data_IF_692362406745
#
_entry.id   IF_692362406745
#
_cell.length_a   1.000
_cell.length_b   1.000
_cell.length_c   1.000
_cell.angle_alpha   90.00
_cell.angle_beta   90.00
_cell.angle_gamma   90.00
#
_symmetry.space_group_name_H-M   'P 1'
#
loop_
_entity.id
_entity.type
_entity.pdbx_description
1 polymer ?
#
# COMPACT_ATOMS: atom_id res chain seq x y z
N UNK A 1 21.14 -38.54 38.44
CA UNK A 1 20.50 -39.69 37.35
C UNK A 1 19.53 -39.28 36.89
N UNK A 2 19.27 -39.69 35.45
CA UNK A 2 17.89 -39.86 34.30
C UNK A 2 16.66 -38.88 35.30
N UNK A 3 16.05 -37.93 34.18
CA UNK A 3 15.14 -37.83 33.37
C UNK A 3 13.83 -37.67 33.31
N UNK A 4 13.02 -36.81 32.49
CA UNK A 4 11.37 -37.11 32.04
C UNK A 4 10.26 -36.59 33.07
N UNK A 5 9.44 -35.89 32.79
CA UNK A 5 9.16 -34.88 31.42
C UNK A 5 7.89 -34.30 32.15
N UNK A 6 7.65 -33.34 31.14
CA UNK A 6 6.58 -32.56 30.41
C UNK A 6 5.33 -32.37 31.42
N UNK A 7 4.26 -31.12 32.03
CA UNK A 7 3.15 -30.86 31.86
C UNK A 7 2.92 -29.71 33.00
N UNK A 8 2.78 -28.44 32.22
CA UNK A 8 1.07 -27.76 31.81
C UNK A 8 0.24 -27.85 32.74
N UNK A 9 0.09 -26.14 33.29
CA UNK A 9 -0.89 -25.64 34.26
C UNK A 9 -1.40 -24.23 33.86
N UNK A 10 -2.28 -24.91 33.58
CA UNK A 10 -3.67 -23.50 33.86
C UNK A 10 -5.10 -24.03 32.96
N UNK A 11 -5.61 -24.92 33.08
CA UNK A 11 -7.08 -24.95 32.66
C UNK A 11 -8.43 -25.31 33.59
N UNK A 12 -8.62 -24.21 33.68
CA UNK A 12 -10.26 -23.57 34.41
C UNK A 12 -11.23 -23.44 33.43
N UNK A 13 -11.55 -23.80 33.10
CA UNK A 13 -12.87 -23.97 31.77
C UNK A 13 -14.08 -24.13 33.20
N UNK A 14 -15.13 -23.07 33.20
CA UNK A 14 -16.30 -22.99 33.59
C UNK A 14 -17.39 -23.72 32.69
N UNK A 15 -17.89 -25.02 33.26
CA UNK A 15 -18.74 -25.27 31.98
C UNK A 15 -20.16 -24.79 32.87
N UNK A 16 -21.01 -24.08 31.25
CA UNK A 16 -22.29 -23.35 31.60
C UNK A 16 -23.12 -24.21 30.57
N UNK A 17 -24.01 -25.37 31.04
CA UNK A 17 -24.57 -26.32 29.86
C UNK A 17 -26.03 -25.17 30.34
N UNK A 18 -26.37 -24.99 28.81
CA UNK A 18 -27.80 -25.07 28.38
C UNK A 18 -28.38 -25.45 27.51
N UNK A 19 -29.75 -26.55 28.23
CA UNK A 19 -30.15 -27.48 27.32
C UNK A 19 -31.41 -27.21 26.62
N UNK A 20 -31.34 -27.35 25.08
CA UNK A 20 -32.61 -26.92 24.60
C UNK A 20 -32.69 -28.27 23.57
N UNK A 21 -33.42 -29.35 23.27
CA UNK A 21 -32.87 -30.08 21.92
C UNK A 21 -32.11 -31.07 21.68
N UNK A 22 -31.06 -31.38 22.61
CA UNK A 22 -30.69 -32.75 22.59
C UNK A 22 -29.08 -32.94 21.22
N UNK A 23 -28.50 -31.84 20.71
CA UNK A 23 -27.00 -31.66 20.42
C UNK A 23 -26.47 -30.87 21.42
N UNK A 24 -25.53 -31.72 21.83
CA UNK A 24 -24.63 -30.99 22.47
C UNK A 24 -23.18 -30.43 21.54
N UNK A 25 -23.47 -29.31 21.12
CA UNK A 25 -22.34 -28.18 20.54
C UNK A 25 -21.81 -27.55 21.56
N UNK A 26 -20.68 -28.31 21.35
CA UNK A 26 -19.36 -27.83 22.84
C UNK A 26 -18.95 -26.25 21.50
N UNK A 27 -19.34 -24.91 22.56
CA UNK A 27 -19.07 -24.06 22.62
C UNK A 27 -17.40 -23.40 22.96
N UNK A 28 -16.64 -23.31 22.44
CA UNK A 28 -15.32 -22.55 22.78
C UNK A 28 -15.03 -21.37 22.64
N UNK A 29 -15.10 -20.91 23.67
CA UNK A 29 -15.05 -19.38 23.77
C UNK A 29 -13.05 -19.06 23.63
N UNK A 30 -13.05 -18.22 22.14
CA UNK A 30 -11.43 -18.06 22.26
C UNK A 30 -11.65 -16.96 23.48
N UNK A 31 -10.37 -16.60 23.66
CA UNK A 31 -9.57 -15.74 24.53
C UNK A 31 -9.40 -14.27 23.79
N UNK A 32 -10.53 -13.27 24.19
CA UNK A 32 -10.27 -11.91 23.05
C UNK A 32 -8.78 -11.31 24.38
N UNK A 33 -8.41 -11.28 22.46
CA UNK A 33 -7.33 -10.26 23.21
C UNK A 33 -7.52 -9.13 23.13
N UNK A 34 -7.88 -8.24 23.90
CA UNK A 34 -7.56 -6.73 23.84
C UNK A 34 -6.89 -5.59 23.30
N UNK A 35 -6.69 -5.78 21.99
CA UNK A 35 -5.77 -5.01 21.11
C UNK A 35 -6.01 -3.68 21.74
N UNK A 36 -4.64 -3.27 22.24
CA UNK A 36 -4.18 -1.43 22.33
C UNK A 36 -4.60 -1.00 20.58
N UNK A 37 -5.61 0.34 20.78
CA UNK A 37 -6.02 0.78 19.92
C UNK A 37 -5.06 1.13 18.65
N UNK A 38 -5.26 0.48 17.61
CA UNK A 38 -4.84 0.19 16.47
C UNK A 38 -5.38 1.55 15.68
N UNK A 39 -4.83 2.60 15.25
CA UNK A 39 -5.28 3.32 14.44
C UNK A 39 -5.87 2.34 13.48
N UNK A 40 -6.92 2.07 13.01
CA UNK A 40 -7.92 1.52 11.66
C UNK A 40 -7.33 2.60 10.71
N UNK A 41 -6.66 2.09 9.42
CA UNK A 41 -6.17 3.24 8.81
C UNK A 41 -6.73 1.95 7.67
N UNK A 42 -8.14 2.64 7.29
CA UNK A 42 -9.04 2.45 5.98
C UNK A 42 -8.32 2.92 4.70
N UNK A 43 -7.53 1.91 3.81
CA UNK A 43 -7.19 2.19 2.81
C UNK A 43 -8.39 2.61 2.04
N UNK A 44 -9.03 3.63 1.75
CA UNK A 44 -9.80 4.39 0.87
C UNK A 44 -9.55 5.45 0.13
N UNK A 45 -9.39 5.92 -0.90
CA UNK A 45 -8.89 7.17 -1.34
C UNK A 45 -7.83 7.56 -1.07
N UNK A 46 -7.47 8.84 -1.58
CA UNK A 46 -6.26 9.93 -1.20
C UNK A 46 -6.18 9.70 0.88
N UNK A 47 -5.79 9.74 0.95
CA UNK A 47 -4.91 9.63 2.63
C UNK A 47 -4.32 10.93 2.71
N UNK A 48 -4.71 11.95 3.68
CA UNK A 48 -3.49 13.31 4.45
C UNK A 48 -2.89 12.58 5.16
N UNK A 49 -1.66 12.93 4.88
CA UNK A 49 -0.17 12.18 5.72
C UNK A 49 -0.51 13.10 7.25
N UNK A 50 -0.78 14.31 7.25
CA UNK A 50 -0.66 15.03 8.61
C UNK A 50 -1.97 14.17 9.76
N UNK A 51 -2.98 13.81 8.70
CA UNK A 51 -3.95 13.46 9.70
C UNK A 51 -3.49 11.37 10.06
N UNK A 52 -2.97 11.14 9.11
CA UNK A 52 -2.95 9.42 9.06
C UNK A 52 -1.92 9.55 8.35
N UNK A 53 -0.32 9.10 8.63
CA UNK A 53 0.60 9.40 8.22
C UNK A 53 1.48 7.90 7.51
N UNK A 54 0.67 6.75 8.10
CA UNK A 54 0.71 5.19 7.93
C UNK A 54 0.06 4.63 7.39
N UNK A 55 0.53 4.08 6.10
CA UNK A 55 -0.15 2.91 5.47
C UNK A 55 0.44 1.47 5.86
N UNK A 56 -0.73 0.09 6.09
CA UNK A 56 -0.18 -0.94 6.75
C UNK A 56 -0.58 -1.92 5.42
N UNK A 57 0.33 -2.36 4.99
CA UNK A 57 0.07 -3.57 4.26
C UNK A 57 0.58 -5.37 4.50
N UNK A 58 -0.66 -5.45 4.41
CA UNK A 58 0.16 -7.55 4.87
C UNK A 58 -0.31 -8.00 3.59
N UNK A 59 0.21 -9.41 3.73
CA UNK A 59 0.76 -9.94 2.48
C UNK A 59 -0.25 -11.41 2.69
N UNK A 60 -1.04 -11.73 1.33
CA UNK A 60 -1.29 -13.37 1.47
C UNK A 60 -0.22 -13.98 0.20
N UNK A 61 -0.39 -15.31 0.68
CA UNK A 61 0.67 -16.62 0.16
C UNK A 61 -0.61 -16.94 -1.25
N UNK A 62 -1.89 -17.16 -1.24
CA UNK A 62 -2.79 -17.33 -1.52
C UNK A 62 -2.42 -16.89 -3.21
N UNK A 63 -1.88 -17.04 -4.55
CA UNK A 63 -1.81 -16.06 -5.67
C UNK A 63 -2.33 -16.45 -6.63
N UNK A 64 -3.46 -17.69 -6.16
CA UNK A 64 -4.78 -18.02 -7.17
C UNK A 64 -5.89 -16.72 -7.43
N UNK A 65 -6.12 -15.72 -6.28
CA UNK A 65 -6.76 -14.44 -6.56
C UNK A 65 -6.45 -13.31 -7.88
N UNK A 66 -4.68 -13.29 -7.73
CA UNK A 66 -4.35 -12.74 -8.78
C UNK A 66 -4.51 -12.94 -9.65
N UNK A 67 -3.97 -14.51 -10.30
CA UNK A 67 -4.26 -15.05 -11.51
C UNK A 67 -5.46 -15.22 -11.66
N UNK A 68 -6.13 -15.16 -10.99
CA UNK A 68 -8.21 -15.10 -10.86
C UNK A 68 -8.27 -13.90 -11.68
N UNK A 69 -8.44 -12.71 -10.86
CA UNK A 69 -8.88 -11.24 -11.93
C UNK A 69 -8.27 -11.42 -12.98
N UNK A 70 -6.84 -11.26 -13.26
CA UNK A 70 -6.58 -11.28 -14.48
C UNK A 70 -6.90 -11.99 -15.51
N UNK A 71 -7.11 -13.36 -15.51
CA UNK A 71 -7.76 -14.22 -16.37
C UNK A 71 -9.42 -14.30 -16.27
N UNK A 72 -10.11 -13.48 -15.62
CA UNK A 72 -11.44 -13.39 -15.41
C UNK A 72 -11.76 -11.93 -16.09
N UNK A 73 -10.68 -11.04 -16.29
CA UNK A 73 -10.58 -9.92 -16.98
C UNK A 73 -10.65 -10.52 -18.41
N UNK A 74 -9.47 -11.14 -18.69
CA UNK A 74 -9.15 -11.54 -20.13
C UNK A 74 -10.44 -12.44 -20.80
N UNK A 75 -11.19 -13.15 -20.07
CA UNK A 75 -12.83 -14.07 -20.33
C UNK A 75 -13.59 -13.17 -20.02
N UNK A 76 -13.92 -11.59 -19.64
CA UNK A 76 -14.67 -10.73 -19.79
C UNK A 76 -14.74 -10.16 -21.12
N UNK A 77 -13.70 -9.66 -21.57
CA UNK A 77 -13.04 -9.00 -22.51
C UNK A 77 -12.98 -9.59 -23.86
N UNK A 78 -12.95 -11.14 -23.76
CA UNK A 78 -13.05 -12.29 -25.05
C UNK A 78 -14.39 -12.78 -25.35
N UNK A 79 -15.26 -11.85 -24.34
CA UNK A 79 -16.51 -12.39 -24.55
C UNK A 79 -17.32 -10.49 -25.30
N UNK A 80 -16.64 -9.75 -25.17
CA UNK A 80 -17.21 -8.43 -25.35
C UNK A 80 -17.54 -7.67 -23.95
N UNK A 81 -17.84 -8.45 -22.84
CA UNK A 81 -18.95 -8.26 -21.86
C UNK A 81 -17.57 -7.12 -21.28
N UNK A 82 -17.90 -5.76 -20.36
CA UNK A 82 -17.01 -4.94 -19.96
C UNK A 82 -17.67 -5.41 -18.20
N UNK A 83 -16.59 -5.66 -17.25
CA UNK A 83 -16.62 -5.88 -15.76
C UNK A 83 -17.41 -4.60 -15.39
N UNK A 84 -18.37 -5.31 -14.27
CA UNK A 84 -18.58 -4.46 -13.15
C UNK A 84 -17.54 -3.95 -12.38
N UNK A 85 -17.65 -2.45 -12.34
CA UNK A 85 -16.96 -1.25 -11.76
C UNK A 85 -16.37 -2.34 -10.09
N UNK A 86 -15.44 -2.09 -10.23
CA UNK A 86 -14.67 -3.03 -8.54
C UNK A 86 -14.60 -4.61 -8.66
N UNK A 87 -15.02 -5.28 -9.43
CA UNK A 87 -14.71 -6.87 -9.80
C UNK A 87 -13.56 -7.15 -10.18
N UNK A 88 -12.86 -6.61 -10.50
CA UNK A 88 -11.45 -6.91 -10.78
C UNK A 88 -10.15 -5.54 -9.80
N UNK A 89 -9.60 -6.71 -9.29
CA UNK A 89 -8.84 -5.44 -8.27
C UNK A 89 -7.40 -5.29 -8.91
N UNK A 90 -7.11 -3.88 -9.42
CA UNK A 90 -5.81 -3.43 -9.76
C UNK A 90 -4.60 -3.87 -9.01
N UNK A 91 -5.07 -3.72 -7.52
CA UNK A 91 -3.49 -4.80 -6.79
C UNK A 91 -3.45 -6.52 -7.28
N UNK A 92 -4.37 -6.51 -7.73
CA UNK A 92 -4.32 -8.43 -8.33
C UNK A 92 -3.74 -8.36 -9.50
N UNK A 93 -4.25 -7.24 -10.37
CA UNK A 93 -3.49 -6.79 -12.25
C UNK A 93 -2.07 -6.92 -11.62
N UNK A 94 -1.67 -5.92 -10.97
CA UNK A 94 -0.51 -5.69 -10.74
C UNK A 94 0.55 -6.94 -10.17
N UNK A 95 -0.15 -7.80 -9.26
CA UNK A 95 0.80 -8.75 -8.74
C UNK A 95 0.54 -10.19 -9.22
N UNK A 96 -0.20 -9.73 -10.75
CA UNK A 96 -0.18 -10.91 -12.28
C UNK A 96 1.31 -10.82 -12.69
N UNK A 97 2.15 -10.34 -12.74
CA UNK A 97 3.49 -9.94 -13.54
C UNK A 97 4.19 -10.11 -12.33
N UNK A 98 5.51 -10.70 -13.31
CA UNK A 98 6.76 -10.95 -12.56
C UNK A 98 7.86 -9.61 -13.03
N UNK A 99 8.50 -8.90 -11.78
CA UNK A 99 9.19 -7.83 -12.47
C UNK A 99 10.55 -8.21 -11.94
N UNK A 100 11.23 -7.87 -13.00
CA UNK A 100 13.04 -7.87 -13.00
C UNK A 100 13.74 -6.89 -12.92
N UNK A 101 14.07 -6.26 -11.59
CA UNK A 101 14.52 -4.99 -11.30
C UNK A 101 15.72 -5.43 -11.36
N UNK A 102 16.74 -4.23 -11.30
CA UNK A 102 18.32 -4.77 -12.00
C UNK A 102 19.00 -4.58 -10.15
N UNK A 103 18.44 -3.15 -9.22
CA UNK A 103 19.13 -3.06 -8.03
C UNK A 103 17.98 -3.31 -7.19
N UNK A 104 18.19 -4.36 -6.56
CA UNK A 104 17.17 -4.73 -5.18
C UNK A 104 18.02 -4.13 -4.00
N UNK A 105 18.00 -3.58 -2.86
CA UNK A 105 18.42 -3.52 -2.01
C UNK A 105 18.28 -4.45 -0.38
N UNK A 106 18.85 -5.12 0.32
CA UNK A 106 18.71 -5.77 1.69
C UNK A 106 17.64 -4.98 2.37
N UNK A 107 16.60 -5.27 2.58
CA UNK A 107 15.33 -5.10 3.35
C UNK A 107 15.88 -5.48 5.01
N UNK A 108 16.10 -7.24 5.18
CA UNK A 108 16.69 -7.73 5.70
C UNK A 108 17.59 -8.96 5.64
N UNK A 109 17.84 -10.28 6.39
CA UNK A 109 18.76 -10.92 5.99
C UNK A 109 17.91 -11.95 4.82
N UNK A 110 16.77 -12.12 4.99
CA UNK A 110 15.88 -13.12 4.09
C UNK A 110 14.74 -12.28 3.09
N UNK A 111 14.91 -10.76 3.27
CA UNK A 111 13.66 -9.86 2.41
C UNK A 111 14.37 -8.67 1.52
N UNK A 112 14.69 -8.53 0.35
CA UNK A 112 14.74 -7.25 -0.65
C UNK A 112 13.88 -6.18 -0.87
N UNK A 113 14.36 -5.60 -1.11
CA UNK A 113 13.26 -4.17 -1.29
C UNK A 113 14.35 -3.59 -2.53
N UNK A 114 13.34 -3.62 -3.61
CA UNK A 114 13.41 -1.99 -4.63
C UNK A 114 12.27 -0.97 -4.33
N UNK A 115 12.46 0.05 -4.54
CA UNK A 115 11.98 1.25 -4.50
C UNK A 115 12.45 2.16 -5.57
N UNK A 116 11.17 2.55 -6.46
CA UNK A 116 11.22 3.66 -7.80
C UNK A 116 10.27 4.63 -7.45
N UNK A 117 11.13 6.11 -7.74
CA UNK A 117 10.22 7.27 -8.01
C UNK A 117 10.44 8.17 -8.92
N UNK A 118 8.86 8.27 -9.84
CA UNK A 118 8.90 9.41 -10.95
C UNK A 118 7.81 9.75 -10.82
N UNK A 119 7.74 10.94 -11.86
CA UNK A 119 6.11 11.67 -12.01
C UNK A 119 5.06 10.68 -12.44
N UNK A 120 4.01 10.90 -11.61
CA UNK A 120 2.51 9.97 -12.48
C UNK A 120 2.25 9.93 -13.56
N UNK A 121 2.15 9.13 -14.32
CA UNK A 121 1.65 8.87 -15.68
C UNK A 121 -0.18 9.26 -15.54
N UNK A 122 -0.82 9.30 -14.28
CA UNK A 122 -2.32 9.11 -13.80
C UNK A 122 -2.42 10.71 -13.82
N UNK A 123 -1.45 12.05 -12.83
CA UNK A 123 -1.88 13.01 -12.25
C UNK A 123 -0.52 13.71 -12.90
N UNK A 124 -0.23 15.05 -13.24
CA UNK A 124 1.01 15.67 -13.31
C UNK A 124 1.07 16.47 -11.90
N UNK A 125 0.75 16.30 -11.10
CA UNK A 125 0.39 17.10 -9.73
C UNK A 125 0.96 15.97 -8.88
N UNK A 126 1.32 14.63 -8.85
CA UNK A 126 1.37 13.55 -8.12
C UNK A 126 2.85 12.97 -9.00
N UNK A 127 3.29 12.15 -8.26
CA UNK A 127 4.59 11.01 -8.16
C UNK A 127 3.77 10.11 -7.75
N UNK A 128 4.81 8.93 -9.23
CA UNK A 128 4.16 7.27 -8.50
C UNK A 128 5.13 7.05 -7.88
N UNK A 129 5.06 6.07 -6.52
CA UNK A 129 6.30 5.31 -5.60
C UNK A 129 5.77 3.80 -6.11
N UNK A 130 6.90 3.12 -6.86
CA UNK A 130 6.88 2.14 -6.67
C UNK A 130 7.50 1.33 -5.91
N UNK A 131 6.95 -0.03 -4.77
CA UNK A 131 7.30 -0.38 -3.84
C UNK A 131 7.17 -2.12 -3.71
N UNK A 132 8.72 -2.89 -4.44
CA UNK A 132 8.53 -3.93 -4.58
C UNK A 132 9.64 -4.92 -3.40
N UNK A 133 9.13 -5.61 -3.17
CA UNK A 133 9.78 -6.57 -1.82
C UNK A 133 10.10 -8.10 -2.63
N UNK A 134 10.63 -8.98 -2.60
CA UNK A 134 11.11 -9.85 -2.91
C UNK A 134 11.82 -10.83 -1.65
N UNK A 135 11.38 -12.01 -1.56
CA UNK A 135 12.71 -12.62 -0.91
C UNK A 135 14.06 -13.21 -1.63
N UNK A 136 14.93 -13.12 -0.53
CA UNK A 136 16.02 -13.08 -1.00
C UNK A 136 16.45 -14.49 -1.18
N UNK A 137 17.86 -14.56 -1.96
CA UNK A 137 17.90 -15.83 -2.41
C UNK A 137 18.60 -16.48 -1.32
N UNK A 138 18.91 -16.18 -0.30
CA UNK A 138 19.32 -16.63 1.14
C UNK A 138 18.14 -16.70 1.75
N UNK A 139 17.02 -16.61 1.49
CA UNK A 139 15.72 -16.77 2.60
C UNK A 139 15.78 -18.11 3.08
N UNK A 140 15.87 -18.48 4.11
CA UNK A 140 15.69 -19.35 5.52
C UNK A 140 13.97 -20.21 4.80
N UNK A 141 13.87 -21.57 5.10
CA UNK A 141 12.85 -21.79 4.67
C UNK A 141 11.38 -21.59 5.50
N UNK A 142 11.48 -21.51 6.96
CA UNK A 142 10.64 -20.66 7.38
C UNK A 142 10.29 -19.05 7.12
N UNK A 143 11.12 -18.36 6.55
CA UNK A 143 10.52 -17.11 5.88
C UNK A 143 10.36 -17.22 4.45
N UNK A 144 10.62 -18.44 4.18
CA UNK A 144 10.01 -18.96 2.58
C UNK A 144 8.03 -18.76 2.98
N UNK A 145 7.71 -19.70 3.89
CA UNK A 145 6.73 -19.89 4.44
C UNK A 145 5.83 -18.74 5.19
N UNK A 146 6.74 -17.82 5.81
CA UNK A 146 6.03 -16.48 6.51
C UNK A 146 5.93 -16.04 6.14
N UNK A 147 5.42 -15.17 4.79
CA UNK A 147 5.09 -14.45 3.62
C UNK A 147 3.49 -13.94 4.51
N UNK A 148 2.86 -14.72 4.72
CA UNK A 148 1.22 -14.75 4.68
C UNK A 148 1.52 -13.88 6.41
N UNK A 149 2.30 -13.68 7.11
CA UNK A 149 2.56 -13.41 8.79
C UNK A 149 3.34 -11.82 8.14
N UNK A 150 3.61 -11.16 7.13
CA UNK A 150 4.78 -10.28 6.88
C UNK A 150 3.67 -9.02 7.27
N UNK A 151 4.23 -8.01 7.80
CA UNK A 151 3.25 -6.90 7.71
C UNK A 151 4.31 -5.77 7.02
N UNK A 152 4.15 -4.97 6.22
CA UNK A 152 4.51 -3.75 5.72
C UNK A 152 3.93 -2.53 6.58
N UNK A 153 4.72 -1.43 7.64
CA UNK A 153 4.06 -0.37 7.14
C UNK A 153 5.15 0.64 6.47
N UNK A 154 4.36 1.48 5.83
CA UNK A 154 4.42 3.06 5.16
C UNK A 154 4.08 3.92 5.92
N UNK A 155 5.18 4.82 6.58
CA UNK A 155 4.89 5.96 7.33
C UNK A 155 5.72 7.34 6.13
N UNK A 156 4.73 7.89 5.72
CA UNK A 156 4.88 9.28 5.07
C UNK A 156 5.75 10.15 6.01
N UNK A 157 6.33 11.08 5.67
CA UNK A 157 6.64 12.50 6.07
C UNK A 157 6.18 12.67 5.84
N UNK A 158 5.08 14.10 6.92
CA UNK A 158 3.98 14.50 6.50
C UNK A 158 4.63 16.06 6.08
N UNK A 159 5.86 16.69 5.83
CA UNK A 159 6.70 17.83 6.21
C UNK A 159 6.59 17.58 4.57
N UNK A 160 6.38 16.70 3.63
CA UNK A 160 6.76 16.73 2.03
C UNK A 160 5.88 16.15 1.53
N UNK A 161 5.01 15.13 2.01
CA UNK A 161 3.77 14.24 1.59
C UNK A 161 2.49 14.93 2.03
N UNK A 162 1.81 15.77 1.44
CA UNK A 162 0.99 16.41 1.39
C UNK A 162 -0.51 15.05 1.46
N UNK A 163 -0.75 14.23 0.44
CA UNK A 163 -1.21 13.19 0.34
C UNK A 163 -0.80 12.10 -0.11
N UNK A 164 -1.47 10.59 0.11
CA UNK A 164 -1.01 9.42 -0.40
C UNK A 164 -2.08 8.33 -0.82
N UNK A 165 -2.11 8.19 -1.62
CA UNK A 165 -2.84 6.86 -2.45
C UNK A 165 -2.71 5.87 -2.34
N UNK A 166 -2.95 4.48 -2.25
CA UNK A 166 -2.62 3.01 -2.50
C UNK A 166 -3.64 2.73 -3.57
N UNK A 167 -2.96 2.58 -4.58
CA UNK A 167 -3.68 2.12 -5.82
C UNK A 167 -3.88 0.78 -5.69
N UNK A 168 -5.11 0.65 -6.06
CA UNK A 168 -6.12 -0.58 -6.53
C UNK A 168 -6.88 -0.99 -4.90
N UNK A 169 -6.52 -0.42 -3.75
CA UNK A 169 -7.26 -0.65 -2.82
C UNK A 169 -8.63 0.57 -2.65
N UNK A 170 -9.19 1.09 -3.03
CA UNK A 170 -10.08 2.23 -3.56
C UNK A 170 -10.73 1.87 -3.01
N UNK A 171 -11.69 2.45 -1.69
CA UNK A 171 -13.18 1.77 -1.18
C UNK A 171 -14.56 2.28 -2.27
N UNK A 172 -15.34 1.23 -2.42
CA UNK A 172 -16.56 1.63 -3.17
C UNK A 172 -17.58 1.99 -2.18
N UNK A 173 -17.66 3.15 -2.15
CA UNK A 173 -18.69 4.23 -0.93
C UNK A 173 -20.32 3.94 -1.68
N UNK A 174 -20.28 3.30 -3.11
CA UNK A 174 -21.76 3.22 -3.73
C UNK A 174 -22.10 1.70 -3.57
N UNK A 175 -21.38 0.60 -3.15
CA UNK A 175 -22.00 -1.07 -3.25
C UNK A 175 -21.97 -1.60 -1.90
N UNK A 176 -23.64 -1.62 -1.40
CA UNK A 176 -23.77 -2.40 0.09
C UNK A 176 -22.98 -3.55 0.84
N UNK A 177 -22.64 -4.15 -0.48
CA UNK A 177 -21.95 -5.59 -0.21
C UNK A 177 -20.66 -5.31 0.18
N UNK A 178 -19.69 -4.19 0.14
CA UNK A 178 -18.56 -3.62 0.05
C UNK A 178 -18.66 -3.31 1.75
N UNK A 179 -19.69 -3.01 2.78
CA UNK A 179 -19.68 -2.53 3.47
C UNK A 179 -18.95 -3.29 4.57
N UNK A 180 -19.13 -5.00 4.27
CA UNK A 180 -18.45 -5.96 5.59
C UNK A 180 -16.60 -6.09 4.83
N UNK A 181 -16.11 -5.16 3.88
CA UNK A 181 -14.51 -4.74 4.35
C UNK A 181 -14.35 -4.47 5.16
N UNK A 182 -13.99 -5.48 6.49
CA UNK A 182 -13.75 -5.24 7.77
C UNK A 182 -12.61 -3.90 7.69
N UNK A 183 -12.50 -3.22 8.88
CA UNK A 183 -11.74 -2.58 9.88
C UNK A 183 -10.38 -3.23 9.60
N UNK A 184 -9.21 -2.88 8.65
CA UNK A 184 -8.50 -3.66 8.72
C UNK A 184 -7.35 -3.23 7.39
N UNK A 185 -6.10 -3.87 7.60
CA UNK A 185 -5.22 -3.53 6.56
C UNK A 185 -5.31 -4.35 5.00
N UNK A 186 -4.34 -3.11 4.18
CA UNK A 186 -4.56 -3.84 2.65
C UNK A 186 -4.05 -4.77 2.58
N UNK A 187 -4.22 -6.06 2.25
CA UNK A 187 -3.87 -7.32 1.75
C UNK A 187 -3.37 -7.27 0.07
N UNK A 188 -2.18 -7.48 0.15
CA UNK A 188 -1.34 -7.72 -1.28
C UNK A 188 -1.66 -9.51 -1.11
N UNK A 189 -1.69 -10.01 -2.33
CA UNK A 189 -1.75 -11.26 -2.85
C UNK A 189 0.00 -11.13 -3.53
N UNK A 190 0.80 -12.14 -2.73
CA UNK A 190 2.07 -12.84 -3.13
C UNK A 190 2.30 -13.35 -4.24
N UNK A 191 3.08 -13.62 -5.05
CA UNK A 191 3.30 -14.24 -6.03
C UNK A 191 3.74 -15.45 -5.93
N UNK A 192 3.70 -17.05 -6.52
CA UNK A 192 4.22 -17.76 -6.42
C UNK A 192 6.23 -17.61 -5.98
N UNK A 193 6.52 -16.89 -7.04
CA UNK A 193 7.89 -16.29 -6.76
C UNK A 193 8.18 -15.68 -5.46
N UNK A 194 7.31 -15.26 -4.51
CA UNK A 194 7.53 -14.98 -3.30
C UNK A 194 7.88 -13.28 -3.69
N UNK A 195 7.73 -12.47 -4.51
CA UNK A 195 7.09 -11.45 -4.75
C UNK A 195 6.23 -10.57 -4.47
N UNK A 196 5.94 -9.29 -4.15
CA UNK A 196 5.16 -8.24 -3.97
C UNK A 196 5.36 -7.03 -4.86
N UNK A 197 4.34 -6.15 -4.98
CA UNK A 197 4.72 -4.82 -5.70
C UNK A 197 3.34 -4.27 -4.72
N UNK A 198 3.77 -2.87 -5.13
CA UNK A 198 2.24 -1.54 -4.32
C UNK A 198 3.24 -0.97 -4.70
N UNK A 199 1.77 0.05 -5.64
CA UNK A 199 1.87 0.96 -5.97
C UNK A 199 0.84 2.58 -5.20
N UNK A 200 1.88 3.54 -4.38
CA UNK A 200 1.26 4.54 -4.15
C UNK A 200 1.38 5.90 -5.06
N UNK A 201 0.57 6.70 -5.25
CA UNK A 201 0.58 8.01 -5.62
C UNK A 201 0.60 8.79 -4.43
N UNK A 202 1.91 9.86 -4.85
CA UNK A 202 2.31 11.10 -3.68
C UNK A 202 1.76 12.26 -4.28
N UNK A 203 1.39 13.37 -3.19
CA UNK A 203 1.30 14.64 -3.85
C UNK A 203 2.48 15.15 -2.73
N UNK A 204 3.07 15.89 -3.39
CA UNK A 204 4.41 16.44 -2.91
C UNK A 204 3.93 18.20 -2.47
N UNK A 205 4.01 18.69 -1.17
CA UNK A 205 4.17 20.04 -1.22
C UNK A 205 6.02 20.62 -1.66
N UNK A 206 5.54 21.26 -2.82
CA UNK A 206 6.49 22.03 -3.67
C UNK A 206 6.88 23.10 -2.93
N UNK A 207 6.10 23.75 -1.85
CA UNK A 207 6.56 25.11 -0.96
C UNK A 207 7.77 24.59 0.04
N UNK A 208 7.85 22.73 0.42
CA UNK A 208 9.00 22.48 1.32
C UNK A 208 9.94 22.01 0.79
N UNK A 209 9.80 21.39 -0.10
CA UNK A 209 10.87 20.75 -1.09
C UNK A 209 12.28 21.76 -1.50
N UNK A 210 11.50 22.82 -1.57
CA UNK A 210 12.61 24.04 -2.55
C UNK A 210 13.03 24.81 -1.45
N UNK A 211 12.93 24.55 0.30
CA UNK A 211 13.38 25.38 1.41
C UNK A 211 14.46 24.58 2.16
N UNK A 212 15.72 24.68 1.84
CA UNK A 212 16.79 24.39 2.79
C UNK A 212 17.66 25.61 2.87
N UNK A 213 18.64 25.73 3.98
CA UNK A 213 18.12 25.64 4.97
C UNK A 213 18.35 26.78 6.16
N UNK A 214 17.31 27.55 6.76
CA UNK A 214 17.39 28.40 7.65
C UNK A 214 16.66 28.74 8.39
N UNK A 215 16.34 27.78 9.54
CA UNK A 215 15.71 27.26 10.77
C UNK A 215 16.24 26.52 11.26
N UNK A 216 16.73 26.76 12.38
CA UNK A 216 16.72 25.52 13.73
C UNK A 216 15.64 24.96 14.46
N UNK A 217 15.21 23.87 13.89
CA UNK A 217 14.12 23.24 14.98
C UNK A 217 14.25 22.65 16.47
N UNK A 218 13.14 23.55 16.91
CA UNK A 218 12.92 22.85 18.21
C UNK A 218 13.20 21.45 18.17
N UNK A 219 13.51 21.00 19.79
CA UNK A 219 14.00 19.98 19.70
C UNK A 219 13.33 18.66 19.88
N UNK A 220 11.91 18.80 19.60
CA UNK A 220 11.14 17.54 19.87
C UNK A 220 10.15 16.69 18.26
N UNK A 221 10.77 16.90 17.29
CA UNK A 221 11.08 15.91 15.90
C UNK A 221 11.21 16.37 15.08
N UNK A 222 12.23 16.61 14.28
CA UNK A 222 13.02 16.57 13.45
C UNK A 222 12.83 15.94 12.17
N UNK A 223 11.69 16.06 11.85
CA UNK A 223 11.47 15.29 10.22
C UNK A 223 12.75 15.71 9.51
N UNK A 224 13.23 14.45 8.64
CA UNK A 224 13.76 14.94 7.52
C UNK A 224 13.44 15.80 6.36
N UNK A 225 14.76 16.48 5.99
CA UNK A 225 14.13 17.25 5.20
C UNK A 225 13.94 16.30 3.38
N UNK A 226 14.36 15.36 2.93
CA UNK A 226 14.88 14.55 1.95
C UNK A 226 13.80 13.37 1.79
N UNK A 227 13.48 12.93 3.45
CA UNK A 227 13.40 11.49 3.45
C UNK A 227 12.06 11.68 3.42
N UNK A 228 11.27 11.19 1.95
CA UNK A 228 9.80 11.28 2.29
C UNK A 228 8.79 10.16 2.75
N UNK A 229 9.29 8.71 3.00
CA UNK A 229 8.83 8.01 3.68
C UNK A 229 10.06 6.73 4.52
N UNK A 230 9.53 6.43 4.97
CA UNK A 230 10.13 5.04 6.12
C UNK A 230 8.96 4.00 5.63
N UNK A 231 9.55 2.60 5.55
CA UNK A 231 9.43 1.32 5.33
C UNK A 231 9.88 0.40 6.73
N UNK A 232 8.77 0.08 6.89
CA UNK A 232 9.60 -1.24 7.90
C UNK A 232 8.62 -2.10 8.04
N UNK A 233 9.08 -3.45 8.27
CA UNK A 233 8.58 -4.89 7.52
C UNK A 233 8.79 -5.89 9.10
N UNK A 234 7.77 -6.21 9.37
CA UNK A 234 7.29 -6.82 10.80
C UNK A 234 6.83 -8.37 10.53
N UNK A 235 7.30 -9.25 11.21
CA UNK A 235 6.68 -10.64 11.40
C UNK A 235 5.90 -10.46 12.80
N UNK A 236 4.30 -10.86 11.93
CA UNK A 236 3.42 -11.12 13.39
C UNK A 236 3.00 -12.10 13.86
N UNK A 237 4.18 -12.91 13.76
CA UNK A 237 4.16 -14.72 14.59
C UNK A 237 5.09 -13.84 16.12
N UNK A 238 5.84 -13.08 15.68
CA UNK A 238 6.88 -12.52 17.38
C UNK A 238 6.08 -11.90 18.07
N UNK A 239 5.94 -12.44 19.26
CA UNK A 239 4.55 -12.03 20.54
C UNK A 239 5.19 -10.61 21.64
N UNK A 240 6.56 -10.56 21.35
CA UNK A 240 7.48 -9.26 21.96
C UNK A 240 6.82 -7.87 21.13
N UNK A 241 6.52 -8.49 20.45
CA UNK A 241 5.43 -6.71 19.92
C UNK A 241 5.55 -6.70 18.41
N UNK A 242 5.32 -7.80 17.07
CA UNK A 242 5.15 -7.39 16.10
C UNK A 242 7.11 -7.37 15.69
N UNK A 243 8.30 -8.43 16.03
CA UNK A 243 9.22 -8.10 15.62
C UNK A 243 9.80 -7.27 14.19
N UNK A 244 10.28 -6.04 14.21
CA UNK A 244 10.90 -5.52 12.95
C UNK A 244 12.02 -6.78 12.51
N UNK A 245 11.77 -6.95 10.97
CA UNK A 245 12.68 -7.05 10.30
C UNK A 245 13.87 -6.44 9.62
N UNK A 246 13.37 -5.75 9.36
CA UNK A 246 14.36 -4.41 8.56
C UNK A 246 13.28 -3.03 8.23
N UNK A 247 13.85 -1.91 7.65
CA UNK A 247 13.71 -0.89 7.60
C UNK A 247 14.27 -0.01 6.57
N UNK A 248 13.62 0.60 5.68
CA UNK A 248 13.96 0.95 4.53
C UNK A 248 13.66 2.51 4.29
N UNK A 249 14.26 3.68 4.31
CA UNK A 249 14.24 5.01 3.93
C UNK A 249 13.76 5.23 2.47
N UNK A 250 13.18 6.00 2.47
CA UNK A 250 12.70 6.70 0.55
C UNK A 250 12.98 8.02 0.56
N UNK A 251 14.24 8.24 -0.04
CA UNK A 251 14.36 9.42 -0.49
C UNK A 251 14.11 10.18 -1.47
N UNK A 252 13.96 11.53 -1.51
CA UNK A 252 13.48 12.70 -2.84
C UNK A 252 14.37 12.33 -3.81
N UNK A 253 15.80 12.32 -3.09
CA UNK A 253 17.15 12.02 -4.30
C UNK A 253 16.66 10.25 -5.26
N UNK A 254 16.15 9.58 -5.17
CA UNK A 254 15.36 8.40 -5.80
C UNK A 254 14.52 9.01 -6.77
N UNK A 255 14.36 10.16 -6.97
CA UNK A 255 13.03 10.41 -8.02
C UNK A 255 13.79 10.93 -9.52
N UNK A 256 13.17 10.38 -10.25
CA UNK A 256 13.54 10.70 -11.67
C UNK A 256 12.41 11.88 -12.23
N UNK A 257 13.55 12.40 -13.08
CA UNK A 257 12.54 13.89 -13.73
C UNK A 257 11.67 13.68 -14.59
N UNK A 258 11.91 12.72 -15.30
CA UNK A 258 10.83 12.20 -16.42
C UNK A 258 10.51 10.80 -16.37
N UNK A 259 9.17 10.30 -16.43
CA UNK A 259 8.28 9.42 -15.99
C UNK A 259 9.20 8.09 -17.11
N UNK A 260 9.35 8.32 -18.48
CA UNK A 260 9.87 8.19 -19.90
C UNK A 260 11.47 7.30 -18.72
N UNK A 261 12.26 8.28 -18.08
CA UNK A 261 13.69 7.42 -17.69
C UNK A 261 13.52 6.78 -16.58
N UNK A 262 12.24 5.97 -16.08
CA UNK A 262 12.41 5.51 -15.07
C UNK A 262 12.42 3.80 -15.92
N UNK A 263 12.94 2.79 -15.16
CA UNK A 263 12.87 1.45 -15.54
C UNK A 263 11.70 1.07 -16.11
N UNK A 264 11.76 0.13 -17.41
CA UNK A 264 11.18 -0.75 -18.18
C UNK A 264 10.17 -1.47 -17.11
N UNK A 265 10.66 -1.73 -15.57
CA UNK A 265 9.97 -2.53 -15.09
C UNK A 265 8.70 -1.76 -14.25
N UNK A 266 8.79 -0.28 -13.79
CA UNK A 266 8.30 0.65 -13.27
C UNK A 266 6.90 0.69 -14.32
N UNK A 267 7.84 1.63 -15.43
CA UNK A 267 6.81 2.13 -16.20
C UNK A 267 5.64 0.76 -16.95
N UNK A 268 6.09 -0.73 -17.07
CA UNK A 268 5.29 -1.50 -17.23
C UNK A 268 4.27 -1.50 -15.80
N UNK A 269 4.60 -1.73 -14.75
CA UNK A 269 3.64 -1.54 -13.33
C UNK A 269 2.67 -0.76 -13.65
N UNK A 270 3.32 0.47 -13.83
CA UNK A 270 2.19 1.40 -13.68
C UNK A 270 1.10 1.29 -14.98
N UNK A 271 1.76 1.11 -16.11
CA UNK A 271 0.82 0.69 -16.93
C UNK A 271 -0.66 0.09 -16.62
N UNK A 272 0.14 -1.38 -15.98
CA UNK A 272 -0.85 -2.63 -15.37
C UNK A 272 -1.50 -1.86 -14.56
N UNK A 273 -1.14 -0.82 -13.55
CA UNK A 273 -2.47 -0.19 -12.45
C UNK A 273 -3.12 0.83 -12.97
N UNK A 274 -2.74 0.71 -13.99
CA UNK A 274 -3.30 2.31 -14.95
C UNK A 274 -4.42 1.34 -15.60
N UNK A 275 -4.16 0.10 -16.01
CA UNK A 275 -5.27 -0.73 -16.52
C UNK A 275 -6.64 -0.75 -15.63
N UNK A 276 -6.27 -1.27 -14.18
CA UNK A 276 -7.18 -1.50 -13.18
C UNK A 276 -7.63 -0.48 -12.96
N UNK A 277 -7.22 0.96 -12.91
CA UNK A 277 -7.97 2.31 -12.84
C UNK A 277 -8.94 2.59 -13.58
N UNK A 278 -8.33 2.53 -15.00
CA UNK A 278 -9.63 2.90 -16.02
C UNK A 278 -10.86 1.71 -15.82
N UNK A 279 -10.67 0.44 -15.63
CA UNK A 279 -11.50 -0.60 -15.55
C UNK A 279 -12.37 0.17 -14.73
N UNK A 280 -11.63 0.34 -13.58
CA UNK A 280 -12.31 0.24 -12.24
C UNK A 280 -13.40 1.94 -12.35
N UNK A 281 -12.89 2.84 -13.72
CA UNK A 281 -13.33 4.28 -13.97
C UNK A 281 -13.12 4.84 -12.36
N UNK A 282 -11.72 4.63 -12.48
CA UNK A 282 -11.34 5.47 -11.14
C UNK A 282 -11.70 7.07 -11.28
N UNK A 283 -11.84 7.96 -9.81
CA UNK A 283 -11.85 9.46 -9.96
C UNK A 283 -10.66 9.96 -9.89
N UNK A 284 -9.33 9.10 -10.09
CA UNK A 284 -7.97 9.80 -9.87
C UNK A 284 -7.24 9.67 -11.15
N UNK A 285 -7.79 9.37 -12.26
CA UNK A 285 -7.30 9.41 -13.45
C UNK A 285 -7.61 10.68 -14.46
N UNK A 286 -6.28 11.30 -14.43
CA UNK A 286 -6.40 12.92 -14.98
C UNK A 286 -6.43 13.19 -16.09
N UNK A 287 -7.17 12.45 -16.94
CA UNK A 287 -7.11 12.18 -18.99
C UNK A 287 -6.31 11.20 -18.99
N UNK A 288 -5.71 10.66 -18.14
CA UNK A 288 -4.91 9.64 -18.93
C UNK A 288 -5.98 8.35 -19.41
N UNK A 289 -5.78 7.96 -20.25
CA UNK A 289 -6.94 7.04 -20.96
C UNK A 289 -6.42 5.58 -22.10
N UNK A 290 -6.82 5.01 -22.62
CA UNK A 290 -6.27 3.56 -23.23
C UNK A 290 -5.48 4.31 -24.27
N UNK A 291 -5.33 5.06 -24.75
CA UNK A 291 -4.20 5.63 -26.01
C UNK A 291 -2.83 5.51 -25.39
N UNK A 292 -2.57 6.75 -23.85
CA UNK A 292 -1.58 6.72 -22.89
C UNK A 292 -1.37 5.35 -22.53
N UNK A 293 -1.98 4.68 -21.86
CA UNK A 293 -1.89 3.75 -21.38
C UNK A 293 -1.18 2.52 -22.51
N UNK A 294 -2.05 2.43 -23.67
CA UNK A 294 -1.00 1.35 -24.83
C UNK A 294 0.39 1.51 -25.35
N UNK A 295 0.63 3.26 -25.27
CA UNK A 295 1.94 3.60 -25.30
C UNK A 295 3.04 3.53 -24.62
N UNK A 296 2.68 3.29 -22.74
CA UNK A 296 3.15 3.36 -21.71
C UNK A 296 3.67 1.25 -21.62
N UNK A 297 2.63 0.88 -22.67
CA UNK A 297 2.79 -0.59 -21.80
C UNK A 297 3.90 -1.05 -23.25
N UNK A 298 3.58 -0.57 -24.58
CA UNK A 298 4.46 -0.63 -25.86
C UNK A 298 6.25 -0.57 -25.23
N UNK A 299 6.11 0.87 -25.06
CA UNK A 299 7.60 1.25 -24.51
C UNK A 299 8.66 1.01 -23.06
N UNK A 300 7.22 0.09 -22.58
CA UNK A 300 7.75 -0.72 -21.34
C UNK A 300 7.72 -2.11 -21.46
N UNK A 301 7.17 -2.55 -22.36
CA UNK A 301 7.64 -4.25 -23.35
C UNK A 301 9.15 -4.72 -22.86
N UNK A 302 10.21 -4.13 -23.34
CA UNK A 302 11.01 -4.88 -22.88
C UNK A 302 11.29 -6.19 -23.75
N UNK A 303 12.16 -6.79 -23.66
CA UNK A 303 12.71 -8.38 -23.86
C UNK A 303 11.28 -9.25 -24.38
N UNK A 304 10.71 -9.35 -23.19
CA UNK A 304 9.07 -10.19 -23.34
C UNK A 304 9.76 -11.68 -23.68
N UNK A 305 10.37 -12.26 -23.68
CA UNK A 305 10.95 -13.38 -23.73
C UNK A 305 9.86 -15.08 -23.60
N UNK A 306 8.68 -14.34 -22.28
CA UNK A 306 7.41 -15.18 -22.47
C UNK A 306 5.93 -15.02 -22.98
N UNK A 307 6.14 -13.46 -23.98
CA UNK A 307 5.41 -12.93 -24.43
C UNK A 307 4.09 -12.74 -23.59
N UNK A 308 4.57 -12.63 -21.95
CA UNK A 308 3.32 -12.26 -21.21
C UNK A 308 2.94 -10.27 -21.41
N UNK A 309 3.89 -10.07 -22.10
CA UNK A 309 3.69 -8.18 -22.01
C UNK A 309 3.19 -7.99 -23.28
N UNK A 310 3.25 -8.80 -24.36
CA UNK A 310 3.10 -8.87 -25.70
C UNK A 310 1.37 -9.07 -25.16
N UNK A 311 1.00 -10.34 -24.52
CA UNK A 311 -0.12 -10.61 -24.19
C UNK A 311 -0.62 -9.44 -23.37
N UNK A 312 -0.65 -9.05 -22.38
CA UNK A 312 -0.94 -7.51 -21.83
C UNK A 312 -1.24 -6.50 -22.97
N UNK A 313 -0.41 -6.35 -23.67
CA UNK A 313 -0.65 -5.08 -24.70
C UNK A 313 -1.50 -5.57 -25.72
N UNK A 314 -2.06 -6.46 -26.02
CA UNK A 314 -3.32 -6.94 -26.68
C UNK A 314 -4.49 -7.39 -25.64
N UNK A 315 -4.60 -7.32 -24.77
CA UNK A 315 -5.66 -7.30 -23.98
C UNK A 315 -5.89 -5.62 -23.41
N UNK A 316 -5.12 -5.01 -22.95
CA UNK A 316 -5.38 -3.12 -23.18
C UNK A 316 -6.01 -2.99 -24.67
N UNK A 317 -5.67 -3.52 -25.38
CA UNK A 317 -6.63 -3.17 -27.04
C UNK A 317 -7.71 -3.70 -27.02
N UNK A 318 -7.27 -4.96 -26.42
CA UNK A 318 -9.33 -5.29 -26.63
C UNK A 318 -9.74 -4.49 -25.48
N UNK A 319 -9.85 -4.17 -24.44
CA UNK A 319 -10.29 -3.68 -22.89
C UNK A 319 -10.57 -1.92 -23.69
N UNK A 320 -9.77 -1.39 -24.01
CA UNK A 320 -9.89 0.13 -25.63
C UNK A 320 -11.60 -0.27 -26.24
N UNK A 321 -11.56 -1.32 -26.96
CA UNK A 321 -12.33 -1.86 -28.39
C UNK A 321 -13.58 -1.43 -26.95
N UNK A 322 -13.87 -2.95 -26.57
CA UNK A 322 -14.91 -2.79 -25.36
C UNK A 322 -15.17 -1.93 -24.47
N UNK A 323 -14.34 -0.85 -24.14
CA UNK A 323 -15.33 0.10 -23.67
C UNK A 323 -15.75 1.05 -24.46
N UNK A 324 -15.76 1.31 -25.84
CA UNK A 324 -16.08 1.81 -26.41
C UNK A 324 -17.39 1.52 -27.20
N UNK A 325 -17.67 0.06 -27.59
CA UNK A 325 -19.22 -0.86 -27.58
C UNK A 325 -19.43 -0.71 -26.30
N UNK A 326 -19.33 -0.80 -24.95
CA UNK A 326 -19.92 -0.59 -23.90
C UNK A 326 -20.24 1.13 -23.38
N UNK A 327 -20.13 1.76 -24.29
CA UNK A 327 -20.32 3.53 -23.94
C UNK A 327 -19.78 4.20 -22.52
N UNK A 328 -18.54 3.08 -22.04
CA UNK A 328 -18.09 3.72 -20.69
C UNK A 328 -17.02 4.88 -20.88
N UNK A 329 -17.75 5.91 -20.75
CA UNK A 329 -16.99 7.21 -20.61
C UNK A 329 -15.76 7.11 -19.76
N UNK A 330 -14.85 7.86 -19.99
CA UNK A 330 -13.77 8.47 -19.52
C UNK A 330 -13.96 9.26 -18.35
N UNK A 331 -14.10 9.01 -17.09
CA UNK A 331 -15.03 10.03 -16.27
C UNK A 331 -13.81 11.74 -16.18
N UNK A 332 -14.57 12.79 -16.35
CA UNK A 332 -13.90 13.69 -16.16
C UNK A 332 -12.81 13.85 -14.34
N UNK A 333 -11.83 14.20 -14.45
CA UNK A 333 -10.81 14.81 -13.40
C UNK A 333 -11.80 15.06 -12.38
N UNK A 334 -12.46 14.91 -10.90
CA UNK A 334 -12.58 15.54 -10.20
C UNK A 334 -11.48 16.47 -9.81
N UNK A 335 -11.21 17.50 -10.11
CA UNK A 335 -10.76 18.83 -9.36
C UNK A 335 -10.38 19.01 -8.27
N UNK A 336 -10.05 18.47 -7.21
CA UNK A 336 -9.05 18.85 -5.76
C UNK A 336 -8.29 19.72 -5.62
N UNK A 337 -8.37 20.70 -4.67
CA UNK A 337 -7.57 21.25 -4.66
C UNK A 337 -6.89 20.86 -3.31
N UNK A 338 -5.36 20.65 -3.43
CA UNK A 338 -4.22 19.97 -2.05
C UNK A 338 -4.75 20.61 -0.87
N UNK A 339 -4.87 19.49 0.56
CA UNK A 339 -5.12 19.44 1.27
C UNK A 339 -4.08 20.55 2.10
N UNK A 340 -4.68 21.38 2.64
CA UNK A 340 -3.77 22.45 3.62
C UNK A 340 -3.15 21.68 4.25
N UNK A 341 -1.32 21.63 4.08
CA UNK A 341 -0.71 20.88 5.43
C UNK A 341 -1.79 21.13 6.65
N UNK A 342 -1.67 21.13 7.95
CA UNK A 342 -1.97 20.94 9.15
C UNK A 342 -0.35 22.34 9.56
N UNK A 343 -0.46 23.18 9.76
CA UNK A 343 0.87 24.13 10.21
C UNK A 343 1.85 23.37 11.27
N UNK A 344 2.55 23.27 11.28
CA UNK A 344 3.37 22.83 12.32
C UNK A 344 3.00 23.32 13.42
N UNK A 345 3.04 22.15 14.57
CA UNK A 345 2.64 22.48 16.16
C UNK A 345 3.71 23.51 16.71
N UNK A 346 3.64 24.55 16.74
CA UNK A 346 4.91 25.40 16.84
C UNK A 346 4.29 24.87 18.98
N UNK A 347 5.42 24.32 19.95
CA UNK A 347 5.01 24.62 20.90
C UNK A 347 4.77 25.90 21.51
N UNK A 348 3.57 26.33 22.24
CA UNK A 348 3.22 27.76 22.66
C UNK A 348 4.55 27.88 23.90
N UNK A 349 5.43 28.77 24.08
CA UNK A 349 6.77 28.65 24.84
C UNK A 349 5.82 28.92 26.67
N UNK A 350 6.33 27.87 27.37
CA UNK A 350 5.53 28.14 28.53
C UNK A 350 5.69 29.70 29.11
N UNK A 351 4.57 29.87 28.81
CA UNK A 351 3.67 31.21 29.57
C UNK A 351 4.32 31.69 31.11
N UNK A 352 5.61 32.73 30.31
CA UNK A 352 6.32 33.37 31.46
C UNK A 352 5.82 34.07 32.76
N UNK A 353 5.99 32.94 33.89
CA UNK A 353 5.23 32.95 35.18
C UNK A 353 5.19 34.74 35.57
N UNK A 354 4.00 35.27 35.25
CA UNK A 354 3.94 36.23 35.93
C UNK A 354 4.53 36.58 36.93
N UNK A 355 5.83 37.09 37.34
CA UNK A 355 6.42 38.15 38.36
C UNK A 355 5.78 39.15 39.03
N UNK A 356 4.85 38.61 39.94
CA UNK A 356 3.95 39.43 40.79
C UNK A 356 4.70 39.77 41.44
N UNK A 357 5.43 41.60 41.57
CA UNK A 357 6.05 41.92 41.92
C UNK A 357 5.69 42.37 43.73
N UNK A 358 6.53 41.70 44.87
CA UNK A 358 6.23 42.26 46.13
C UNK A 358 6.83 43.60 46.34
N UNK A 359 5.62 44.14 46.78
CA UNK A 359 5.69 45.80 47.56
C UNK A 359 4.38 46.24 47.36
N UNK A 360 3.71 46.65 48.82
CA UNK A 360 4.79 47.43 49.74
C UNK A 360 3.54 47.77 51.08
N UNK A 361 4.33 47.56 52.52
CA UNK A 361 3.71 47.55 53.32
C UNK A 361 2.80 48.85 53.97
N UNK A 362 1.81 48.79 54.05
CA UNK A 362 1.66 49.76 55.33
C UNK A 362 0.04 49.85 55.52
#
# INVERSE_FOLDING_TARGET
MSKCTIYQACKLSLLLLVSVNGVAETLTLQPNCVAAQQAVVSHGGNMVSGETPLSLLTFNTDSSGCISDYNRLKHLLNQQIWPEKNTIQSQNLLNAFQYDFSQYQPLSENYQIHTELAPSPYNNDTLLLLINIKQSDKATEPAKQGLAYLQAKLRFNPRLITEYRLIGFERNYGNPVNKQMSKGHARLQAQSSGQYSALYELRIDDSAAYKSPAHKPSAQQRFSADNLATLSLHDMRITSQQALLGQFDIDIAQQDKFFQQASDEFRFAAAVAGLGQLINQSNYVHGFDYHELVNIALDAKGADSQGERSEFIALVKQAMLVSVTNNVGIKKPHQRQAYPMPQPIYDTPPKQGSIIGKAIFN
#
